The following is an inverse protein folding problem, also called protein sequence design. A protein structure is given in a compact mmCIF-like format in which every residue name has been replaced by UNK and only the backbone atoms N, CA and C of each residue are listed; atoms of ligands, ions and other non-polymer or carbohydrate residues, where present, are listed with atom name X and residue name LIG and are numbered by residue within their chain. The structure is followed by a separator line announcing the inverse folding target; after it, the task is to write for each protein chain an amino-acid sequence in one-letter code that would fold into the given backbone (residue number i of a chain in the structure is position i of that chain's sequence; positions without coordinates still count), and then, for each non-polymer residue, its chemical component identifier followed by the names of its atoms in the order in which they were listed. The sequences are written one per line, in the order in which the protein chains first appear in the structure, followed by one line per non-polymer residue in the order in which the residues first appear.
data_IF_393861656735
#
_entry.id   IF_393861656735
#
_cell.length_a   1.000
_cell.length_b   1.000
_cell.length_c   1.000
_cell.angle_alpha   90.00
_cell.angle_beta   90.00
_cell.angle_gamma   90.00
#
_symmetry.space_group_name_H-M   'P 1'
#
loop_
_entity.id
_entity.type
_entity.pdbx_description
1 polymer ?
#
# COMPACT_ATOMS: atom_id res chain seq x y z
N UNK A 1 -20.58 -16.71 -2.45
CA UNK A 1 -22.12 -16.03 -2.14
C UNK A 1 -22.46 -14.31 -1.71
N UNK A 2 -22.92 -14.22 -2.61
CA UNK A 2 -23.12 -12.35 -2.38
C UNK A 2 -23.25 -12.01 -0.91
N UNK A 3 -23.73 -12.48 -0.26
CA UNK A 3 -23.95 -12.26 1.22
C UNK A 3 -23.11 -11.89 2.08
N UNK A 4 -22.19 -12.84 1.76
CA UNK A 4 -20.70 -12.75 2.91
C UNK A 4 -20.16 -12.09 1.65
N UNK A 5 -19.76 -11.72 0.41
CA UNK A 5 -19.22 -10.07 0.02
C UNK A 5 -19.72 -8.92 0.97
N UNK A 6 -21.24 -8.67 0.78
CA UNK A 6 -21.25 -7.60 1.61
C UNK A 6 -21.44 -7.09 3.16
N UNK A 7 -21.66 -8.68 3.82
CA UNK A 7 -21.28 -8.81 5.36
C UNK A 7 -20.04 -8.25 5.29
N UNK A 8 -18.56 -8.16 4.51
CA UNK A 8 -17.89 -8.02 5.11
C UNK A 8 -17.49 -6.88 4.53
N UNK A 9 -18.16 -5.93 3.34
CA UNK A 9 -18.22 -4.40 2.95
C UNK A 9 -18.84 -3.89 4.49
N UNK A 10 -19.69 -4.27 4.82
CA UNK A 10 -20.35 -3.61 6.23
C UNK A 10 -19.50 -3.92 7.55
N UNK A 11 -18.90 -4.89 7.42
CA UNK A 11 -18.13 -5.14 8.42
C UNK A 11 -16.58 -4.20 8.41
N UNK A 12 -16.01 -4.16 7.47
CA UNK A 12 -15.04 -3.21 7.08
C UNK A 12 -15.07 -1.55 7.53
N UNK A 13 -14.56 -0.94 8.42
CA UNK A 13 -14.27 0.61 8.78
C UNK A 13 -14.39 1.13 7.50
N UNK A 14 -15.14 2.32 7.32
CA UNK A 14 -15.68 3.47 6.21
C UNK A 14 -14.26 4.01 6.52
N UNK A 15 -13.81 4.24 7.65
CA UNK A 15 -12.50 5.23 8.14
C UNK A 15 -10.99 4.16 8.08
N UNK A 16 -10.28 5.12 7.85
CA UNK A 16 -9.16 4.60 8.23
C UNK A 16 -8.10 5.72 8.73
N UNK A 17 -7.54 5.65 9.92
CA UNK A 17 -6.81 6.60 10.81
C UNK A 17 -5.21 6.03 10.71
N UNK A 18 -4.45 6.65 9.67
CA UNK A 18 -3.10 6.62 9.89
C UNK A 18 -2.58 7.28 10.52
N UNK A 19 -1.79 6.57 11.44
CA UNK A 19 -1.18 6.91 12.91
C UNK A 19 0.11 7.21 12.58
N UNK A 20 0.93 8.42 12.74
CA UNK A 20 1.57 8.99 12.69
C UNK A 20 2.73 8.55 13.80
N UNK A 21 3.82 8.19 14.02
CA UNK A 21 4.84 8.24 15.20
C UNK A 21 4.65 9.33 16.20
N UNK A 22 4.61 10.44 15.21
CA UNK A 22 4.22 11.88 15.91
C UNK A 22 2.36 12.00 15.48
N UNK A 23 1.96 12.10 16.92
CA UNK A 23 0.35 12.41 16.93
C UNK A 23 -0.29 13.34 16.38
N UNK A 24 0.52 14.55 16.00
CA UNK A 24 0.55 15.82 15.37
C UNK A 24 0.24 15.29 13.80
N UNK A 25 0.90 14.41 13.32
CA UNK A 25 0.64 13.89 12.19
C UNK A 25 -0.21 13.00 11.50
N UNK A 26 -0.97 12.56 12.64
CA UNK A 26 -2.21 11.86 12.05
C UNK A 26 -2.89 12.04 10.97
N UNK A 27 -3.41 11.17 10.34
CA UNK A 27 -4.32 11.36 8.72
C UNK A 27 -5.63 10.71 9.13
N UNK A 28 -6.37 10.87 8.99
CA UNK A 28 -7.86 10.07 8.87
C UNK A 28 -7.99 10.18 7.55
N UNK A 29 -8.03 8.67 6.94
CA UNK A 29 -8.57 8.42 5.49
C UNK A 29 -10.37 8.23 5.32
N UNK A 30 -10.80 9.06 4.64
CA UNK A 30 -12.49 9.15 4.82
C UNK A 30 -12.87 9.56 3.67
N UNK A 31 -14.09 9.53 3.22
CA UNK A 31 -14.60 9.88 2.42
C UNK A 31 -15.08 11.68 2.18
N UNK A 32 -14.26 12.20 1.13
CA UNK A 32 -14.58 13.66 1.07
C UNK A 32 -13.00 14.33 1.24
N UNK A 33 -12.30 13.87 2.04
CA UNK A 33 -10.71 14.20 2.28
C UNK A 33 -9.40 12.78 1.12
N UNK A 34 -8.83 13.90 0.68
CA UNK A 34 -7.47 13.68 -0.08
C UNK A 34 -6.88 14.26 0.68
N UNK A 35 -5.27 13.53 0.17
CA UNK A 35 -3.85 13.74 0.77
C UNK A 35 -3.22 12.93 -0.38
N UNK A 36 -1.95 13.20 -0.43
CA UNK A 36 -1.23 12.86 -0.56
C UNK A 36 0.10 12.10 -0.43
N UNK A 37 0.45 11.08 -1.08
CA UNK A 37 1.71 10.03 -1.40
C UNK A 37 2.16 10.01 -1.87
N UNK A 38 3.80 10.24 -1.53
CA UNK A 38 4.72 9.47 -2.57
C UNK A 38 4.71 8.46 -3.20
N UNK A 39 5.31 8.04 -4.54
CA UNK A 39 5.19 6.53 -5.12
C UNK A 39 6.23 5.96 -4.38
N UNK A 40 6.20 4.60 -4.20
CA UNK A 40 7.16 3.77 -3.84
C UNK A 40 7.81 2.94 -4.44
N UNK A 41 8.66 2.24 -3.78
CA UNK A 41 9.66 1.48 -4.44
C UNK A 41 10.54 1.25 -5.64
N UNK A 42 10.82 2.14 -6.26
CA UNK A 42 11.41 2.82 -7.64
C UNK A 42 13.04 1.65 -7.77
N UNK A 43 13.46 0.84 -8.12
CA UNK A 43 14.89 0.16 -8.55
C UNK A 43 15.79 1.08 -9.03
N UNK A 44 15.17 2.17 -9.83
CA UNK A 44 16.68 3.32 -10.22
C UNK A 44 15.66 4.39 -9.91
N UNK A 45 16.92 5.73 -9.63
CA UNK A 45 16.70 6.87 -9.20
C UNK A 45 17.96 7.52 -10.14
N UNK A 46 17.61 8.98 -10.39
CA UNK A 46 18.24 10.24 -10.94
C UNK A 46 18.98 10.43 -9.36
N UNK A 47 20.02 10.80 -10.22
CA UNK A 47 20.88 11.31 -8.72
C UNK A 47 20.71 12.95 -8.78
N UNK A 48 20.46 13.09 -8.16
CA UNK A 48 20.45 14.52 -8.03
C UNK A 48 21.54 15.59 -8.07
N UNK A 49 22.41 15.28 -8.11
CA UNK A 49 23.95 15.59 -7.79
C UNK A 49 24.22 15.45 -9.57
N UNK A 50 24.21 14.88 -10.29
CA UNK A 50 25.10 14.18 -11.28
C UNK A 50 23.64 13.94 -12.70
N UNK A 51 22.80 13.82 -11.98
CA UNK A 51 21.22 14.11 -13.02
C UNK A 51 22.01 12.34 -13.86
N UNK A 52 22.60 11.53 -13.81
CA UNK A 52 22.43 10.45 -13.94
C UNK A 52 21.49 9.30 -13.57
N UNK A 53 21.06 8.27 -14.21
CA UNK A 53 19.93 7.60 -13.43
C UNK A 53 21.43 6.49 -13.13
N UNK A 54 21.19 5.74 -11.62
CA UNK A 54 21.87 4.91 -11.27
C UNK A 54 20.88 3.97 -10.31
N UNK A 55 21.27 2.48 -9.50
CA UNK A 55 20.81 2.17 -8.62
C UNK A 55 20.69 2.87 -7.26
N UNK A 56 19.96 2.93 -6.24
CA UNK A 56 20.07 3.72 -5.21
C UNK A 56 20.32 2.58 -4.27
N UNK A 57 20.86 3.28 -2.81
CA UNK A 57 21.99 2.45 -1.81
C UNK A 57 21.05 3.19 -0.56
N UNK A 58 21.45 1.83 0.57
CA UNK A 58 20.62 2.46 1.66
C UNK A 58 21.16 3.88 1.93
N UNK A 59 22.26 4.72 1.95
CA UNK A 59 21.87 5.82 2.06
C UNK A 59 21.19 6.95 1.73
N UNK A 60 21.19 6.22 0.04
CA UNK A 60 19.47 7.59 -0.52
C UNK A 60 18.06 6.83 0.05
N UNK A 61 18.14 5.45 0.42
CA UNK A 61 16.96 5.35 0.91
C UNK A 61 16.63 6.26 2.82
N UNK A 62 17.81 6.65 3.26
CA UNK A 62 17.77 7.50 4.29
C UNK A 62 18.05 8.97 4.10
N UNK A 63 18.06 9.31 3.10
CA UNK A 63 17.99 10.52 2.67
C UNK A 63 16.97 11.11 2.33
N UNK A 64 15.94 9.78 1.52
CA UNK A 64 14.55 10.48 0.79
C UNK A 64 14.19 10.17 1.76
N UNK A 65 13.61 9.35 3.21
CA UNK A 65 12.91 9.36 4.11
C UNK A 65 12.76 10.59 4.48
N UNK A 66 14.23 11.03 4.84
CA UNK A 66 14.29 12.16 6.11
C UNK A 66 13.64 13.14 5.26
N UNK A 67 13.87 13.45 4.10
CA UNK A 67 13.47 14.60 2.72
C UNK A 67 11.52 14.14 2.23
N UNK A 68 11.07 13.05 2.26
CA UNK A 68 9.42 13.03 2.63
C UNK A 68 8.87 12.90 3.58
N UNK A 69 9.71 13.20 5.13
CA UNK A 69 9.21 13.54 6.20
C UNK A 69 9.13 15.26 6.53
N UNK A 70 10.12 15.62 5.53
CA UNK A 70 9.90 17.71 5.27
C UNK A 70 8.85 17.64 4.93
N UNK A 71 8.17 17.12 3.96
CA UNK A 71 7.15 17.12 3.04
C UNK A 71 5.71 17.48 3.60
N UNK A 72 4.99 18.49 4.56
CA UNK A 72 3.77 18.37 4.85
C UNK A 72 3.03 18.06 3.70
N UNK A 73 3.00 18.06 2.77
CA UNK A 73 1.75 17.50 1.43
C UNK A 73 1.94 16.11 1.18
N UNK A 74 2.95 15.34 1.83
CA UNK A 74 2.95 13.93 1.82
C UNK A 74 3.01 13.72 3.42
N UNK A 75 1.50 13.11 3.34
CA UNK A 75 0.71 12.64 4.69
C UNK A 75 0.85 11.23 5.29
N UNK A 76 1.43 10.40 4.29
CA UNK A 76 1.77 8.90 4.66
C UNK A 76 3.06 8.65 3.64
N UNK A 77 4.30 7.95 4.53
CA UNK A 77 5.08 7.52 3.82
C UNK A 77 4.90 6.35 3.03
N UNK A 78 4.88 6.34 1.98
CA UNK A 78 5.32 4.84 1.61
C UNK A 78 7.20 4.87 0.86
N UNK A 79 7.81 3.57 1.21
CA UNK A 79 8.68 3.22 1.07
C UNK A 79 9.46 3.85 -0.49
N UNK A 80 10.35 4.94 -0.71
CA UNK A 80 10.42 5.28 -2.12
C UNK A 80 11.46 4.62 -2.97
N UNK A 81 12.75 3.82 -2.27
CA UNK A 81 13.49 3.16 -3.05
C UNK A 81 13.30 1.77 -2.41
N UNK A 82 14.11 1.05 -3.43
CA UNK A 82 14.99 -0.49 -3.06
C UNK A 82 16.19 0.01 -3.28
N UNK A 83 17.12 -0.28 -2.24
CA UNK A 83 18.55 -0.13 -2.35
C UNK A 83 18.68 -1.51 -2.79
N UNK A 84 19.85 -1.54 -3.98
CA UNK A 84 20.93 -2.39 -4.37
C UNK A 84 22.10 -2.98 -3.24
N UNK A 85 22.40 -2.49 -3.06
CA UNK A 85 24.04 -2.38 -1.77
C UNK A 85 23.41 -3.61 -0.53
N UNK A 86 22.42 -3.97 -0.44
CA UNK A 86 21.99 -5.16 0.26
C UNK A 86 21.26 -6.31 -0.49
N UNK A 87 21.20 -7.37 0.51
CA UNK A 87 20.38 -8.56 0.25
C UNK A 87 18.85 -7.85 0.28
N UNK A 88 18.30 -8.19 -0.88
CA UNK A 88 16.69 -7.84 -1.31
C UNK A 88 15.77 -8.98 -0.19
N UNK A 89 15.92 -9.82 0.53
CA UNK A 89 15.13 -10.65 1.46
C UNK A 89 15.18 -10.20 2.76
N UNK A 90 16.96 -9.03 3.29
CA UNK A 90 15.72 -8.01 4.43
C UNK A 90 15.66 -6.94 3.50
N UNK A 91 15.25 -6.38 2.90
CA UNK A 91 15.30 -5.04 2.36
C UNK A 91 14.21 -4.42 2.76
N UNK A 92 13.56 -5.11 3.13
CA UNK A 92 12.01 -4.45 3.76
C UNK A 92 12.46 -3.99 5.31
N UNK A 93 12.77 -5.13 5.60
CA UNK A 93 13.36 -4.71 7.57
C UNK A 93 14.54 -3.42 7.45
N UNK A 94 15.05 -3.00 6.60
CA UNK A 94 15.99 -1.96 6.21
C UNK A 94 15.18 -0.54 6.34
N UNK A 95 14.26 -1.04 5.25
CA UNK A 95 13.36 -0.01 4.94
C UNK A 95 12.78 0.46 6.07
N UNK A 96 12.28 0.03 6.78
CA UNK A 96 11.29 0.17 8.12
C UNK A 96 11.93 0.66 9.34
N UNK A 97 13.55 0.30 9.32
CA UNK A 97 14.50 0.81 10.14
C UNK A 97 14.52 2.31 9.86
N UNK A 98 14.78 2.66 8.63
CA UNK A 98 14.60 3.63 7.99
C UNK A 98 14.40 5.00 8.16
N UNK A 99 12.80 3.92 7.92
CA UNK A 99 11.27 4.60 8.14
C UNK A 99 11.14 4.84 9.67
N UNK A 100 11.40 3.67 10.97
CA UNK A 100 11.60 3.86 11.94
C UNK A 100 12.60 5.14 12.46
N UNK A 101 13.18 5.32 12.31
CA UNK A 101 14.37 6.10 12.57
C UNK A 101 14.08 7.82 12.68
N UNK A 102 13.80 8.10 11.05
CA UNK A 102 13.87 8.90 10.20
C UNK A 102 12.20 9.95 9.99
N UNK A 103 11.30 8.91 10.21
CA UNK A 103 10.01 9.68 9.66
C UNK A 103 8.92 9.53 10.58
N UNK A 104 8.18 10.79 10.58
CA UNK A 104 7.28 10.95 11.92
C UNK A 104 6.05 10.22 11.50
N UNK A 105 5.86 10.07 10.26
CA UNK A 105 4.27 10.40 9.55
C UNK A 105 4.03 8.66 9.85
N UNK A 106 2.75 8.41 9.18
CA UNK A 106 2.26 7.32 8.99
C UNK A 106 2.87 6.36 8.05
N UNK A 107 3.95 5.22 8.43
CA UNK A 107 4.56 4.48 7.09
C UNK A 107 3.14 3.28 6.36
N UNK A 108 4.16 3.05 5.46
CA UNK A 108 3.55 1.99 4.55
C UNK A 108 4.48 1.83 3.57
N UNK A 109 4.37 0.30 4.40
CA UNK A 109 5.47 -0.73 4.02
C UNK A 109 4.65 -1.83 3.45
N UNK A 110 5.85 -2.55 2.13
CA UNK A 110 5.39 -3.59 1.60
C UNK A 110 5.81 -4.74 1.77
N UNK A 111 5.27 -5.71 2.36
CA UNK A 111 5.66 -6.97 3.17
C UNK A 111 5.76 -8.26 2.23
N UNK A 112 6.44 -9.22 1.57
CA UNK A 112 6.74 -10.39 0.98
C UNK A 112 6.63 -11.80 1.75
N UNK A 113 7.11 -11.25 3.41
CA UNK A 113 6.51 -12.41 4.09
C UNK A 113 6.22 -12.43 5.75
N UNK A 114 5.65 -13.15 6.49
CA UNK A 114 5.11 -13.28 7.81
C UNK A 114 6.15 -12.57 8.39
N UNK A 115 7.32 -13.16 8.37
CA UNK A 115 8.69 -13.43 9.39
C UNK A 115 8.95 -11.93 9.21
N UNK A 116 9.04 -10.94 8.11
CA UNK A 116 9.71 -10.12 7.75
C UNK A 116 8.17 -9.28 8.59
N UNK A 117 7.18 -9.31 8.61
CA UNK A 117 5.84 -8.61 9.25
C UNK A 117 6.12 -8.53 10.62
N UNK A 118 6.35 -9.89 10.86
CA UNK A 118 6.36 -10.23 12.34
C UNK A 118 7.41 -9.18 13.12
N UNK A 119 9.13 -9.55 12.31
CA UNK A 119 10.10 -8.53 12.61
C UNK A 119 9.64 -6.83 12.54
N UNK A 120 8.94 -6.60 11.32
CA UNK A 120 8.62 -4.72 11.37
C UNK A 120 7.52 -4.55 12.67
N UNK A 121 6.54 -5.35 12.99
CA UNK A 121 5.73 -5.25 13.79
C UNK A 121 6.16 -5.31 15.72
N UNK A 122 7.74 -5.80 15.69
CA UNK A 122 8.40 -5.98 17.12
C UNK A 122 9.48 -4.46 16.96
N UNK A 123 9.84 -4.39 15.70
CA UNK A 123 10.83 -2.76 15.62
C UNK A 123 9.62 -1.92 16.00
N UNK A 124 8.27 -1.58 15.33
CA UNK A 124 7.71 -0.39 15.69
C UNK A 124 6.60 -0.54 16.80
N UNK A 125 6.88 -1.57 17.78
CA UNK A 125 6.23 -1.58 18.83
C UNK A 125 7.69 -1.23 19.93
N UNK A 126 8.80 -1.61 19.76
CA UNK A 126 9.99 -0.89 20.87
C UNK A 126 9.52 0.78 20.73
N UNK A 127 9.24 1.48 19.27
CA UNK A 127 9.06 3.04 19.20
C UNK A 127 8.10 3.04 19.70
N UNK A 128 6.61 2.18 19.43
CA UNK A 128 5.55 2.63 20.23
C UNK A 128 5.30 2.83 21.87
N UNK A 129 6.93 1.96 22.56
CA UNK A 129 7.01 1.46 23.80
C UNK A 129 5.77 0.55 24.33
N UNK A 130 5.44 -0.21 23.71
CA UNK A 130 5.00 -1.65 23.51
C UNK A 130 4.28 -2.23 22.47
N UNK A 131 3.76 -3.63 22.66
CA UNK A 131 2.81 -3.80 21.61
C UNK A 131 1.32 -3.72 21.48
N UNK A 132 0.51 -3.27 22.78
CA UNK A 132 -0.15 -3.05 23.10
C UNK A 132 -0.48 -1.58 22.48
N UNK A 133 0.08 -0.46 22.63
CA UNK A 133 0.39 0.74 22.44
C UNK A 133 0.53 0.92 20.94
N UNK A 134 1.64 0.29 19.96
CA UNK A 134 1.18 -0.35 18.85
C UNK A 134 -0.24 -0.77 18.15
N UNK A 135 -0.89 -1.54 18.94
CA UNK A 135 -1.89 -2.35 18.48
C UNK A 135 -3.14 -1.20 18.54
N UNK A 136 -2.87 -0.38 19.52
CA UNK A 136 -4.00 1.15 19.81
C UNK A 136 -3.54 1.75 18.72
N UNK A 137 -2.53 2.40 17.66
CA UNK A 137 -2.30 3.20 17.49
C UNK A 137 -1.07 2.71 16.15
N UNK A 138 -1.47 1.87 15.80
CA UNK A 138 -0.31 1.33 14.40
C UNK A 138 -0.08 2.00 13.44
N UNK A 139 1.80 2.47 13.74
CA UNK A 139 2.36 3.84 12.41
C UNK A 139 2.80 3.46 11.46
N UNK A 140 2.48 2.12 11.29
CA UNK A 140 2.36 1.66 9.88
C UNK A 140 1.27 1.12 9.70
N UNK A 141 0.89 0.46 7.99
CA UNK A 141 0.32 -0.44 7.41
C UNK A 141 1.16 -1.25 6.51
N UNK A 142 0.48 -2.29 5.65
CA UNK A 142 1.09 -2.90 4.73
C UNK A 142 0.43 -3.49 3.56
N UNK A 143 0.77 -3.84 3.22
CA UNK A 143 0.01 -4.48 1.54
C UNK A 143 -0.23 -5.58 1.75
N UNK A 144 -1.10 -5.64 0.23
CA UNK A 144 -1.62 -7.30 0.31
C UNK A 144 -1.90 -7.27 -1.16
N UNK A 145 -1.06 -7.85 -2.00
CA UNK A 145 -1.53 -7.59 -3.69
C UNK A 145 -1.98 -8.77 -4.31
N UNK A 146 -3.63 -8.70 -4.39
CA UNK A 146 -3.59 -9.86 -5.72
C UNK A 146 -2.80 -9.75 -6.96
N UNK A 147 -2.72 -11.25 -7.40
CA UNK A 147 -2.16 -11.50 -8.76
C UNK A 147 -3.18 -11.35 -9.73
N UNK A 148 -3.45 -10.00 -10.76
CA UNK A 148 -3.98 -10.31 -11.59
C UNK A 148 -4.13 -11.06 -12.95
N UNK A 149 -4.83 -11.18 -13.41
CA UNK A 149 -6.27 -12.12 -12.85
C UNK A 149 -6.37 -12.48 -12.27
N UNK A 150 -7.58 -12.33 -10.99
CA UNK A 150 -8.17 -12.86 -10.23
C UNK A 150 -7.65 -13.96 -9.16
N UNK A 151 -5.83 -14.15 -9.12
CA UNK A 151 -5.42 -15.14 -8.51
C UNK A 151 -4.56 -14.14 -6.74
N UNK A 152 -4.67 -15.03 -6.36
CA UNK A 152 -4.12 -15.03 -4.83
C UNK A 152 -2.94 -15.88 -4.69
N UNK A 153 -1.57 -15.27 -3.99
CA UNK A 153 -0.53 -15.92 -3.65
C UNK A 153 -0.47 -16.26 -2.87
N UNK A 154 -0.36 -17.26 -1.91
CA UNK A 154 -0.19 -18.65 -0.81
C UNK A 154 0.53 -16.93 0.45
N UNK A 155 1.37 -16.23 0.08
CA UNK A 155 2.33 -15.56 0.16
C UNK A 155 1.39 -14.08 1.17
N UNK A 156 0.90 -13.83 -0.12
CA UNK A 156 0.11 -12.41 0.14
C UNK A 156 -1.17 -13.07 0.76
N UNK A 157 -1.47 -14.35 0.52
CA UNK A 157 -2.76 -14.69 1.26
C UNK A 157 -2.32 -15.15 3.24
N UNK A 158 -1.18 -14.99 3.37
CA UNK A 158 -0.48 -15.63 4.89
C UNK A 158 -0.09 -14.24 5.14
N UNK A 159 0.47 -13.65 4.87
CA UNK A 159 0.23 -11.67 5.23
C UNK A 159 -0.45 -11.34 5.33
N UNK A 160 -1.47 -11.17 4.83
CA UNK A 160 -3.07 -10.90 4.81
C UNK A 160 -3.52 -11.19 6.33
N UNK A 161 -3.26 -12.54 6.55
CA UNK A 161 -4.11 -13.45 7.65
C UNK A 161 -3.29 -12.88 8.84
N UNK A 162 -1.94 -12.72 8.63
CA UNK A 162 -1.22 -12.46 10.07
C UNK A 162 -1.63 -11.02 10.36
N UNK A 163 -1.36 -9.98 9.66
CA UNK A 163 -1.47 -8.60 9.70
C UNK A 163 -2.76 -8.43 10.22
N UNK A 164 -3.89 -8.96 9.84
CA UNK A 164 -5.26 -8.97 11.02
C UNK A 164 -5.04 -9.37 12.27
N UNK A 165 -4.12 -10.43 12.58
CA UNK A 165 -3.75 -10.80 13.82
C UNK A 165 -3.23 -9.85 14.37
N UNK A 166 -2.27 -9.43 13.47
CA UNK A 166 -1.32 -8.54 14.76
C UNK A 166 -2.11 -6.80 14.49
N UNK A 167 -3.21 -6.67 14.19
CA UNK A 167 -3.78 -5.29 14.49
C UNK A 167 -3.33 -4.32 13.50
N UNK A 168 -2.24 -4.73 12.14
CA UNK A 168 -1.54 -3.90 11.15
C UNK A 168 -2.85 -4.08 10.01
N UNK A 169 -2.87 -2.55 9.97
CA UNK A 169 -4.27 -2.17 8.60
C UNK A 169 -3.38 -2.43 7.19
N UNK A 170 -4.41 -2.58 6.34
CA UNK A 170 -4.28 -3.29 5.19
C UNK A 170 -4.60 -2.21 3.54
N UNK A 171 -3.70 -2.07 2.75
CA UNK A 171 -3.94 -1.67 1.70
C UNK A 171 -4.42 -2.69 0.45
N UNK A 172 -5.60 -3.07 -0.04
CA UNK A 172 -4.94 -4.04 -1.00
C UNK A 172 -4.91 -2.80 -2.28
N UNK A 173 -4.09 -3.88 -3.52
CA UNK A 173 -3.51 -3.25 -3.84
C UNK A 173 -3.46 -4.01 -5.81
N UNK A 174 -4.42 -4.27 -6.14
CA UNK A 174 -4.46 -5.06 -7.51
C UNK A 174 -3.71 -4.16 -8.46
N UNK A 175 -3.01 -4.58 -9.74
CA UNK A 175 -2.40 -4.13 -10.44
C UNK A 175 -2.63 -4.54 -11.75
N UNK A 176 -3.45 -4.59 -11.99
CA UNK A 176 -4.27 -5.19 -13.53
C UNK A 176 -4.02 -4.17 -14.39
N UNK A 177 -3.19 -4.95 -15.70
CA UNK A 177 -2.97 -4.11 -16.49
C UNK A 177 -3.74 -4.34 -18.26
N UNK A 178 -4.70 -3.24 -18.30
CA UNK A 178 -5.66 -3.43 -19.85
C UNK A 178 -4.97 -3.66 -20.61
N UNK A 179 -5.07 -4.61 -21.89
CA UNK A 179 -4.67 -4.81 -22.67
C UNK A 179 -3.35 -6.10 -22.52
N UNK A 180 -2.96 -6.75 -21.02
CA UNK A 180 -2.01 -7.64 -20.84
C UNK A 180 -2.48 -8.59 -19.96
N UNK A 181 -2.73 -8.31 -18.85
CA UNK A 181 -2.93 -8.95 -17.64
C UNK A 181 -4.66 -8.74 -17.16
N UNK A 182 -5.51 -8.05 -17.97
CA UNK A 182 -6.86 -8.00 -18.07
C UNK A 182 -7.05 -7.26 -19.25
N UNK A 183 -8.69 -7.11 -19.62
CA UNK A 183 -8.99 -6.85 -20.57
C UNK A 183 -8.51 -5.65 -21.37
N UNK A 184 -8.70 -5.61 -22.72
CA UNK A 184 -8.51 -4.21 -23.46
C UNK A 184 -9.58 -3.65 -22.79
N UNK A 185 -10.28 -3.65 -22.62
CA UNK A 185 -11.66 -2.45 -22.54
C UNK A 185 -11.29 -2.46 -20.59
N UNK A 186 -11.64 -0.92 -20.64
CA UNK A 186 -11.11 -0.24 -19.32
C UNK A 186 -12.64 -0.82 -18.12
N UNK A 187 -13.62 -1.19 -18.69
CA UNK A 187 -14.82 -1.25 -17.97
C UNK A 187 -14.20 -2.98 -17.52
N UNK A 188 -14.18 -3.41 -18.22
CA UNK A 188 -13.28 -5.15 -18.05
C UNK A 188 -13.13 -5.11 -16.87
N UNK A 189 -11.65 -4.37 -17.19
CA UNK A 189 -10.35 -3.96 -16.34
C UNK A 189 -11.30 -3.98 -14.84
N UNK A 190 -11.95 -2.73 -14.67
CA UNK A 190 -12.49 -2.60 -13.50
C UNK A 190 -13.51 -3.56 -12.83
N UNK A 191 -14.44 -4.28 -13.40
CA UNK A 191 -14.79 -5.83 -13.11
C UNK A 191 -13.86 -6.72 -12.15
N UNK A 192 -12.28 -6.86 -13.09
CA UNK A 192 -11.35 -7.76 -12.97
C UNK A 192 -11.14 -7.35 -11.30
N UNK A 193 -11.08 -5.89 -11.09
CA UNK A 193 -9.93 -4.93 -10.30
C UNK A 193 -11.26 -5.13 -9.04
N UNK A 194 -12.11 -5.34 -9.07
CA UNK A 194 -13.37 -5.18 -8.07
C UNK A 194 -13.12 -6.16 -7.35
N UNK A 195 -13.04 -7.30 -8.30
CA UNK A 195 -13.39 -8.78 -7.49
C UNK A 195 -12.10 -8.98 -6.88
N UNK A 196 -11.17 -8.45 -7.33
CA UNK A 196 -9.87 -8.78 -6.45
C UNK A 196 -9.59 -8.44 -5.15
N UNK A 197 -10.37 -6.70 -5.10
CA UNK A 197 -10.33 -6.27 -3.91
C UNK A 197 -11.54 -6.48 -3.41
N UNK A 198 -12.55 -6.92 -3.39
CA UNK A 198 -13.50 -7.56 -2.59
C UNK A 198 -12.94 -8.91 -1.87
N UNK A 199 -12.38 -9.94 -3.05
CA UNK A 199 -12.54 -10.82 -2.12
C UNK A 199 -10.92 -10.66 -0.98
N UNK A 200 -10.03 -9.91 -1.31
CA UNK A 200 -9.68 -9.63 0.11
C UNK A 200 -10.04 -9.38 1.18
N UNK A 201 -10.87 -8.42 0.81
CA UNK A 201 -11.88 -8.04 2.23
C UNK A 201 -12.68 -8.58 2.50
N UNK A 202 -13.17 -9.77 2.16
CA UNK A 202 -13.83 -10.98 2.44
C UNK A 202 -12.91 -11.65 3.20
N UNK A 203 -11.69 -11.98 3.21
CA UNK A 203 -10.57 -12.68 3.34
C UNK A 203 -10.01 -11.99 4.94
N UNK A 204 -9.91 -10.45 4.60
CA UNK A 204 -9.42 -10.16 5.69
C UNK A 204 -10.31 -9.87 6.95
N UNK A 205 -11.89 -9.93 6.49
CA UNK A 205 -12.97 -9.25 7.44
C UNK A 205 -13.57 -10.89 8.04
N UNK A 206 -13.04 -12.08 7.51
CA UNK A 206 -13.39 -13.51 8.23
C UNK A 206 -12.47 -14.11 9.23
N UNK A 207 -11.07 -13.03 9.11
CA UNK A 207 -10.06 -13.44 9.75
C UNK A 207 -10.32 -12.70 11.00
N UNK A 208 -10.26 -11.33 10.76
CA UNK A 208 -10.99 -10.33 12.01
C UNK A 208 -12.29 -9.28 11.84
N UNK A 209 -13.21 -9.53 12.00
CA UNK A 209 -14.46 -8.65 11.67
C UNK A 209 -13.86 -7.13 12.22
N UNK A 210 -14.38 -5.95 11.59
CA UNK A 210 -13.55 -5.00 11.68
C UNK A 210 -12.44 -4.54 11.53
N UNK A 211 -11.67 -4.98 11.08
CA UNK A 211 -10.25 -4.72 10.54
C UNK A 211 -10.29 -3.90 9.50
N UNK A 212 -9.21 -2.99 9.63
CA UNK A 212 -9.24 -1.60 8.76
C UNK A 212 -8.01 -1.87 7.56
N UNK A 213 -9.45 -1.81 6.68
CA UNK A 213 -9.01 -2.18 5.32
C UNK A 213 -9.01 -1.34 3.84
N UNK A 214 -8.06 -0.65 3.22
CA UNK A 214 -7.93 0.34 1.88
C UNK A 214 -8.27 -0.43 0.90
N UNK A 215 -9.16 0.69 0.08
CA UNK A 215 -9.29 -0.18 -1.28
C UNK A 215 -9.03 0.28 -2.01
N UNK A 216 -7.42 -0.37 -2.37
CA UNK A 216 -6.30 0.64 -3.31
C UNK A 216 -6.29 -0.05 -4.92
N UNK A 217 -5.40 0.83 -5.48
CA UNK A 217 -4.81 -0.05 -6.85
C UNK A 217 -3.56 0.57 -7.18
N UNK A 218 -2.79 0.23 -8.31
CA UNK A 218 -1.61 0.65 -9.04
C UNK A 218 -2.12 -0.20 -10.72
N UNK A 219 -4.01 0.15 -10.82
CA UNK A 219 -4.36 -0.96 -12.16
C UNK A 219 -4.04 0.70 -13.17
N UNK A 220 -3.50 0.12 -14.25
CA UNK A 220 -3.07 0.36 -15.19
C UNK A 220 -3.34 0.09 -16.74
N UNK A 221 -2.51 0.46 -17.68
CA UNK A 221 -2.80 0.62 -18.91
C UNK A 221 -1.25 -0.38 -19.30
N UNK A 222 -0.75 -1.50 -20.41
CA UNK A 222 0.01 -1.47 -20.91
C UNK A 222 0.71 -1.19 -22.17
N UNK A 223 1.71 -0.29 -22.47
CA UNK A 223 2.12 -0.31 -24.12
C UNK A 223 2.60 -1.32 -24.63
N UNK A 224 1.67 -1.46 -25.33
CA UNK A 224 2.11 -2.89 -26.10
C UNK A 224 3.00 -2.96 -26.90
N UNK A 225 3.49 -1.33 -27.24
CA UNK A 225 5.22 -1.61 -28.41
C UNK A 225 5.81 -1.68 -27.58
N UNK A 226 5.83 -1.31 -26.02
CA UNK A 226 6.97 -1.56 -25.48
C UNK A 226 7.27 -2.74 -24.60
N UNK A 227 5.72 -3.24 -24.13
CA UNK A 227 5.53 -4.00 -23.18
C UNK A 227 5.77 -3.86 -21.77
N UNK A 228 5.95 -2.19 -21.62
CA UNK A 228 5.71 -1.32 -20.59
C UNK A 228 4.84 -1.06 -19.86
N UNK A 229 4.99 -1.23 -18.42
CA UNK A 229 3.54 -0.14 -17.62
C UNK A 229 3.51 1.33 -17.80
N UNK A 230 2.32 1.85 -18.52
CA UNK A 230 2.36 3.39 -19.02
C UNK A 230 2.05 3.66 -17.71
N UNK A 231 2.39 4.47 -16.92
CA UNK A 231 2.64 4.55 -15.16
C UNK A 231 2.40 6.40 -16.01
N UNK A 232 1.18 7.22 -15.09
CA UNK A 232 0.84 8.27 -15.91
C UNK A 232 0.24 8.51 -16.96
N UNK A 233 -0.18 7.19 -17.41
CA UNK A 233 -1.52 7.71 -19.16
C UNK A 233 -2.07 8.08 -18.56
N UNK A 234 -3.17 8.43 -19.32
CA UNK A 234 -4.76 9.38 -18.84
C UNK A 234 -5.69 8.30 -18.75
N UNK A 235 -5.44 7.21 -18.98
CA UNK A 235 -6.38 5.91 -18.44
C UNK A 235 -6.03 5.40 -17.57
N UNK A 236 -4.80 5.16 -16.36
CA UNK A 236 -4.81 5.28 -15.21
C UNK A 236 -5.13 6.20 -14.08
N UNK A 237 -4.96 7.83 -14.85
CA UNK A 237 -6.34 8.78 -14.46
C UNK A 237 -7.74 8.14 -14.38
N UNK A 238 -8.42 7.73 -15.38
CA UNK A 238 -9.66 7.57 -15.45
C UNK A 238 -9.64 6.43 -14.72
N UNK A 239 -8.80 5.04 -14.07
CA UNK A 239 -9.17 3.87 -13.88
C UNK A 239 -9.32 4.57 -12.53
N UNK A 240 -7.72 5.45 -11.28
CA UNK A 240 -7.70 5.89 -10.16
C UNK A 240 -8.98 6.10 -9.87
N UNK A 241 -10.05 7.56 -10.98
CA UNK A 241 -11.12 8.54 -10.41
C UNK A 241 -12.02 7.09 -10.60
N UNK A 242 -12.60 6.15 -11.40
CA UNK A 242 -13.36 5.38 -11.40
C UNK A 242 -13.50 4.75 -9.82
N UNK A 243 -11.91 3.95 -9.89
CA UNK A 243 -11.49 3.12 -8.80
C UNK A 243 -12.26 3.83 -7.02
N UNK A 244 -11.64 5.26 -7.05
CA UNK A 244 -12.14 6.02 -5.81
C UNK A 244 -13.39 6.06 -5.92
N UNK A 245 -14.69 6.16 -7.04
CA UNK A 245 -15.64 6.27 -7.04
C UNK A 245 -16.29 4.62 -6.53
N UNK A 246 -15.82 3.38 -6.94
CA UNK A 246 -16.19 2.40 -6.09
C UNK A 246 -16.14 2.00 -4.73
N UNK A 247 -14.86 2.36 -4.53
CA UNK A 247 -14.27 2.62 -2.79
C UNK A 247 -15.73 3.33 -2.25
N UNK A 248 -16.04 4.54 -2.89
CA UNK A 248 -17.15 5.41 -2.00
C UNK A 248 -18.54 5.12 -1.90
N UNK A 249 -18.75 4.20 -3.52
CA UNK A 249 -20.21 3.32 -3.16
C UNK A 249 -20.06 2.23 -1.97
N UNK A 250 -18.66 1.93 -2.03
CA UNK A 250 -19.20 0.85 -0.37
C UNK A 250 -18.69 1.12 0.93
N UNK A 251 -18.62 2.48 0.57
CA UNK A 251 -18.24 3.58 1.66
C UNK A 251 -16.82 2.75 2.88
N UNK A 252 -15.39 2.69 1.48
CA UNK A 252 -14.63 2.63 2.11
C UNK A 252 -13.36 3.47 2.06
N UNK A 253 -12.11 3.89 2.58
CA UNK A 253 -11.18 4.93 2.38
C UNK A 253 -10.38 4.22 1.29
N UNK A 254 -10.09 4.54 0.18
CA UNK A 254 -9.32 4.29 -0.89
C UNK A 254 -8.14 5.01 -0.92
N UNK A 255 -7.31 4.43 -1.84
CA UNK A 255 -5.77 4.66 -1.59
C UNK A 255 -5.43 4.32 -3.21
N UNK A 256 -5.44 5.21 -4.11
CA UNK A 256 -5.20 5.11 -5.57
C UNK A 256 -4.47 5.69 -5.87
N UNK A 257 -3.45 4.73 -6.82
CA UNK A 257 -2.31 5.55 -7.54
C UNK A 257 -2.18 6.77 -8.72
N UNK A 258 -1.63 8.02 -8.29
CA UNK A 258 -1.75 9.19 -8.95
C UNK A 258 -0.68 8.89 -9.76
N UNK A 259 -0.80 9.19 -11.34
CA UNK A 259 -0.25 9.34 -12.96
C UNK A 259 0.56 10.77 -12.62
#
# INVERSE_FOLDING_TARGET
PAHLVEDAIRSCPSTFKACGRDPEKDYVCENGRSGFVNFGEAPMMIDPKTRELRTPTKADVDEATLFLDALDQVIVFERPLTPSDMDQEICSLYNTKAFLNSCTKHGYIGLNSVENLRTCVKMASIVAGGEDKFRERPIFSTTCDPISPLMHSKDACDVLIEACRLGVPLKINPLGLSGATTCMNLASTLVTHNAENLSMIVLGQAVRKGHPMVYGSSTSIMDLKTGLVAMGAPEMGIFSAAIAKLAKFYRLPSWVAGG
#
